data_IF_374127374336
#
_entry.id   IF_374127374336
#
_cell.length_a   1.000
_cell.length_b   1.000
_cell.length_c   1.000
_cell.angle_alpha   90.00
_cell.angle_beta   90.00
_cell.angle_gamma   90.00
#
_symmetry.space_group_name_H-M   'P 1'
#
loop_
_entity.id
_entity.type
_entity.pdbx_description
1 polymer ?
#
# COMPACT_ATOMS: atom_id res chain seq x y z
N UNK A 1 22.84 6.50 -8.34
CA UNK A 1 23.49 5.69 -7.29
C UNK A 1 23.38 4.19 -7.68
N UNK A 2 24.41 3.65 -7.75
CA UNK A 2 24.47 1.94 -8.47
C UNK A 2 23.73 1.37 -7.02
N UNK A 3 22.29 1.13 -7.57
CA UNK A 3 21.75 0.21 -6.63
C UNK A 3 22.44 -1.43 -6.01
N UNK A 4 22.72 -1.80 -4.80
CA UNK A 4 23.70 -2.90 -4.28
C UNK A 4 22.45 -3.88 -3.92
N UNK A 5 21.66 -4.18 -4.82
CA UNK A 5 21.07 -4.80 -4.57
C UNK A 5 21.21 -6.22 -5.25
N UNK A 6 21.31 -7.47 -4.67
CA UNK A 6 21.15 -8.70 -6.06
C UNK A 6 20.07 -9.47 -5.53
N UNK A 7 19.35 -9.50 -6.98
CA UNK A 7 18.04 -10.03 -6.85
C UNK A 7 18.65 -11.49 -6.73
N UNK A 8 17.95 -12.44 -5.86
CA UNK A 8 18.03 -14.17 -5.47
C UNK A 8 17.29 -14.61 -6.88
N UNK A 9 17.54 -15.40 -8.34
CA UNK A 9 16.73 -15.50 -9.42
C UNK A 9 16.93 -17.16 -9.10
N UNK A 10 15.67 -18.02 -9.10
CA UNK A 10 15.80 -18.73 -9.30
C UNK A 10 16.52 -19.77 -10.41
N UNK A 11 17.10 -21.01 -10.99
CA UNK A 11 17.87 -20.95 -12.13
C UNK A 11 17.05 -21.20 -13.37
N UNK A 12 16.09 -21.33 -13.45
CA UNK A 12 14.73 -21.29 -14.40
C UNK A 12 14.34 -20.48 -14.84
N UNK A 13 14.30 -19.38 -14.09
CA UNK A 13 14.26 -17.77 -14.63
C UNK A 13 15.73 -16.96 -14.61
N UNK A 14 17.04 -17.65 -14.61
CA UNK A 14 18.22 -17.03 -14.84
C UNK A 14 17.97 -16.51 -16.18
N UNK A 15 17.52 -17.29 -17.23
CA UNK A 15 17.30 -17.09 -18.33
C UNK A 15 16.85 -15.33 -18.87
N UNK A 16 15.70 -14.73 -18.15
CA UNK A 16 15.19 -13.76 -17.54
C UNK A 16 15.40 -12.68 -16.73
N UNK A 17 16.76 -13.05 -16.47
CA UNK A 17 17.98 -11.97 -15.29
C UNK A 17 17.72 -10.68 -16.30
N UNK A 18 17.44 -10.08 -17.11
CA UNK A 18 18.21 -8.92 -18.07
C UNK A 18 16.83 -8.10 -17.83
N UNK A 19 15.58 -8.43 -18.20
CA UNK A 19 14.36 -8.27 -18.27
C UNK A 19 14.02 -8.36 -16.65
N UNK A 20 14.08 -8.94 -16.05
CA UNK A 20 13.82 -9.18 -14.30
C UNK A 20 15.23 -7.60 -13.69
N UNK A 21 15.92 -7.93 -14.33
CA UNK A 21 16.91 -6.15 -13.52
C UNK A 21 16.61 -5.49 -13.70
N UNK A 22 15.95 -5.05 -15.28
CA UNK A 22 15.38 -3.72 -15.60
C UNK A 22 13.96 -3.24 -15.36
N UNK A 23 13.50 -4.56 -14.86
CA UNK A 23 12.18 -4.03 -14.21
C UNK A 23 12.18 -3.61 -12.75
N UNK A 24 13.23 -4.10 -12.16
CA UNK A 24 13.12 -3.81 -10.71
C UNK A 24 12.82 -2.53 -10.16
N UNK A 25 12.24 -2.50 -9.27
CA UNK A 25 11.65 -1.01 -8.77
C UNK A 25 12.14 -1.58 -6.89
N UNK A 26 12.51 -0.09 -6.40
CA UNK A 26 12.67 -0.17 -4.96
C UNK A 26 11.12 0.43 -4.43
N UNK A 27 11.27 -0.58 -3.46
CA UNK A 27 9.76 -0.73 -2.08
C UNK A 27 10.25 -0.77 -0.58
N UNK A 28 9.38 -0.13 0.35
CA UNK A 28 9.39 -0.11 1.34
C UNK A 28 8.20 -0.95 2.13
N UNK A 29 8.72 -2.58 2.38
CA UNK A 29 8.07 -3.50 3.15
C UNK A 29 7.66 -2.70 4.87
N UNK A 30 6.32 -3.46 4.57
CA UNK A 30 5.50 -2.31 5.83
C UNK A 30 5.17 -3.59 7.01
N UNK A 31 5.53 -3.69 8.27
CA UNK A 31 5.18 -4.73 9.07
C UNK A 31 4.93 -3.97 10.28
N UNK A 32 3.76 -4.44 11.06
CA UNK A 32 2.64 -3.98 12.19
C UNK A 32 2.38 -5.00 12.75
N UNK A 33 2.60 -4.44 14.43
CA UNK A 33 2.32 -5.04 15.66
C UNK A 33 1.80 -4.46 16.40
N UNK A 34 0.70 -4.96 16.68
CA UNK A 34 -0.51 -4.03 17.56
C UNK A 34 0.02 -3.74 18.68
N UNK A 35 -0.16 -2.13 18.75
CA UNK A 35 0.43 -1.49 19.72
C UNK A 35 -0.31 -0.16 19.92
N UNK A 36 -0.38 0.33 21.24
CA UNK A 36 -0.65 1.70 21.22
C UNK A 36 0.68 2.65 20.83
N UNK A 37 -0.19 3.51 19.84
CA UNK A 37 0.82 4.91 19.18
C UNK A 37 0.38 6.27 19.37
N UNK A 38 1.32 6.71 19.05
CA UNK A 38 1.23 9.07 19.61
C UNK A 38 0.78 9.33 18.48
N UNK A 39 0.02 10.08 18.61
CA UNK A 39 -0.38 10.89 16.86
C UNK A 39 0.40 11.36 15.75
N UNK A 40 1.79 10.96 16.02
CA UNK A 40 2.71 11.40 15.09
C UNK A 40 3.47 10.62 15.03
N UNK A 41 3.37 9.37 14.97
CA UNK A 41 3.86 8.01 14.93
C UNK A 41 3.27 7.43 13.22
N UNK A 42 3.72 6.71 12.16
CA UNK A 42 3.21 5.94 11.01
C UNK A 42 2.34 5.14 12.13
N UNK A 43 1.42 4.38 11.71
CA UNK A 43 0.21 3.36 12.30
C UNK A 43 -0.73 2.70 11.17
N UNK A 44 -1.34 1.72 11.45
CA UNK A 44 -2.68 1.40 11.44
C UNK A 44 -3.43 1.75 12.06
N UNK A 45 -4.81 2.19 11.91
CA UNK A 45 -5.51 2.17 12.70
C UNK A 45 -5.33 3.24 13.66
N UNK A 46 -6.49 3.25 15.13
CA UNK A 46 -6.16 4.17 15.80
C UNK A 46 -6.42 5.52 15.40
N UNK A 47 -5.78 6.68 16.55
CA UNK A 47 -6.13 8.25 15.97
C UNK A 47 -5.25 8.50 15.27
N UNK A 48 -6.15 9.24 14.61
CA UNK A 48 -5.21 10.69 13.75
C UNK A 48 -4.66 11.67 14.23
N UNK A 49 -3.09 11.85 13.92
CA UNK A 49 -3.16 13.59 13.71
C UNK A 49 -3.84 14.41 13.29
N UNK A 50 -4.82 15.24 13.86
CA UNK A 50 -5.66 16.27 13.48
C UNK A 50 -5.06 17.68 14.07
N UNK A 51 -5.08 18.47 13.30
CA UNK A 51 -4.84 20.14 14.35
C UNK A 51 -6.50 20.39 13.89
N UNK A 52 -5.93 21.16 15.38
CA UNK A 52 -7.77 22.17 15.76
C UNK A 52 -8.43 22.98 14.88
N UNK A 53 -8.02 23.45 14.08
CA UNK A 53 -8.13 24.08 13.05
C UNK A 53 -8.67 23.70 11.54
N UNK A 54 -8.52 21.84 11.89
CA UNK A 54 -9.19 21.18 10.35
C UNK A 54 -10.61 20.53 10.72
N UNK A 55 -11.15 20.21 10.01
CA UNK A 55 -12.14 19.48 10.74
C UNK A 55 -11.78 18.00 10.28
N UNK A 56 -12.48 16.25 11.31
CA UNK A 56 -12.27 15.42 11.06
C UNK A 56 -13.06 15.07 9.68
N UNK A 57 -12.17 14.29 8.75
CA UNK A 57 -12.96 13.44 7.47
C UNK A 57 -14.71 13.37 8.00
N UNK A 58 -15.53 13.11 7.06
CA UNK A 58 -16.55 13.06 6.58
C UNK A 58 -17.01 12.01 5.67
N UNK A 59 -18.08 11.12 5.59
CA UNK A 59 -18.43 10.51 4.50
C UNK A 59 -19.16 11.20 3.67
N UNK A 60 -20.00 10.50 2.98
CA UNK A 60 -21.69 11.02 2.33
C UNK A 60 -22.60 11.42 3.41
N UNK A 61 -22.64 10.82 4.05
CA UNK A 61 -24.25 10.60 5.20
C UNK A 61 -23.40 11.58 6.59
N UNK A 62 -21.71 12.40 6.19
CA UNK A 62 -21.80 13.29 7.61
C UNK A 62 -21.00 12.34 8.25
N UNK A 63 -20.48 11.55 8.48
CA UNK A 63 -20.43 10.27 9.62
C UNK A 63 -18.66 10.92 9.60
N UNK A 64 -17.99 10.79 10.65
CA UNK A 64 -16.42 10.91 10.81
C UNK A 64 -15.65 9.51 9.75
N UNK A 65 -15.08 9.49 9.63
CA UNK A 65 -14.12 8.25 8.89
C UNK A 65 -13.42 8.02 9.67
N UNK A 66 -12.70 6.59 9.48
CA UNK A 66 -11.77 5.82 10.64
C UNK A 66 -10.88 5.88 10.20
N UNK A 67 -9.41 6.34 10.74
CA UNK A 67 -7.97 6.04 9.99
C UNK A 67 -7.83 4.66 9.99
N UNK A 68 -7.47 4.63 8.35
CA UNK A 68 -7.23 3.03 7.51
C UNK A 68 -5.77 3.19 7.82
N UNK A 69 -4.70 4.12 7.72
CA UNK A 69 -3.10 4.55 8.09
C UNK A 69 -2.68 5.92 8.48
N UNK A 70 -1.42 6.20 9.13
CA UNK A 70 -1.02 7.42 8.55
C UNK A 70 0.70 6.77 8.71
N UNK A 71 1.01 7.52 7.76
CA UNK A 71 2.17 7.20 7.19
C UNK A 71 3.16 8.52 7.96
N UNK A 72 4.10 8.29 8.49
CA UNK A 72 5.47 9.90 9.07
C UNK A 72 6.62 9.32 7.70
N UNK A 73 7.00 10.61 6.97
CA UNK A 73 7.88 9.99 5.78
C UNK A 73 9.17 10.06 6.44
N UNK A 74 9.22 10.76 8.10
CA UNK A 74 10.56 10.57 8.70
C UNK A 74 10.89 9.77 9.25
N UNK A 75 10.26 8.63 9.57
CA UNK A 75 10.00 7.18 9.72
C UNK A 75 10.32 6.10 9.21
N UNK A 76 10.60 6.73 7.38
CA UNK A 76 10.90 5.29 6.48
C UNK A 76 12.30 5.50 5.79
N UNK A 77 12.43 4.53 5.07
CA UNK A 77 13.37 4.71 4.19
C UNK A 77 12.73 5.80 2.87
N UNK A 78 13.99 7.00 2.31
CA UNK A 78 13.38 7.62 1.24
C UNK A 78 13.28 6.46 -0.37
N UNK A 79 12.45 6.88 -0.94
CA UNK A 79 12.19 5.98 -2.19
C UNK A 79 11.69 7.12 -3.45
N UNK A 80 12.27 7.41 -4.08
CA UNK A 80 11.66 8.57 -5.03
C UNK A 80 10.27 8.06 -5.87
N UNK A 81 9.36 8.85 -5.84
CA UNK A 81 8.86 9.92 -5.69
C UNK A 81 8.58 10.72 -4.84
N UNK A 82 8.59 10.10 -3.62
CA UNK A 82 8.01 10.42 -2.22
C UNK A 82 8.67 11.58 -1.39
N UNK A 83 7.90 12.14 -0.93
CA UNK A 83 8.25 13.21 0.20
C UNK A 83 9.45 12.38 1.17
N UNK A 84 10.46 13.21 1.62
CA UNK A 84 11.32 13.22 2.68
C UNK A 84 10.38 13.50 4.25
N UNK A 85 9.64 14.24 4.28
CA UNK A 85 8.81 14.34 5.91
C UNK A 85 7.35 14.64 5.35
N UNK A 86 6.91 14.89 6.29
CA UNK A 86 5.40 15.01 6.66
C UNK A 86 4.71 13.57 6.86
N UNK A 87 3.45 14.03 6.80
CA UNK A 87 2.63 13.20 7.23
C UNK A 87 1.15 12.58 6.37
N UNK A 88 0.97 11.68 5.55
CA UNK A 88 0.28 11.23 4.76
C UNK A 88 -0.51 10.38 5.90
N UNK A 89 -2.07 10.77 5.45
CA UNK A 89 -3.47 9.76 6.15
C UNK A 89 -4.05 9.50 4.99
N UNK A 90 -4.64 8.05 5.49
CA UNK A 90 -5.80 7.41 4.85
C UNK A 90 -7.22 7.25 5.76
N UNK A 91 -8.25 8.14 5.48
CA UNK A 91 -9.42 7.68 5.64
C UNK A 91 -10.58 6.89 4.92
N UNK A 92 -11.27 5.70 5.55
CA UNK A 92 -12.26 5.27 4.80
C UNK A 92 -13.47 5.20 5.43
N UNK A 93 -14.62 5.10 4.94
CA UNK A 93 -16.14 5.43 5.93
C UNK A 93 -16.30 4.03 6.58
N UNK A 94 -16.77 3.89 8.24
CA UNK A 94 -16.74 2.94 8.76
C UNK A 94 -18.25 2.08 8.75
N UNK A 95 -19.14 2.77 8.25
CA UNK A 95 -20.54 2.09 7.94
C UNK A 95 -20.67 1.66 6.21
N UNK A 96 -19.83 1.41 5.55
CA UNK A 96 -19.70 0.80 4.22
C UNK A 96 -18.66 -0.34 3.85
N UNK A 97 -19.60 -1.26 3.72
CA UNK A 97 -19.19 -2.75 3.18
C UNK A 97 -18.02 -2.54 2.43
N UNK A 98 -18.00 -2.00 1.55
CA UNK A 98 -16.93 -1.70 0.59
C UNK A 98 -15.85 -0.55 1.16
N UNK A 99 -16.04 0.10 2.54
CA UNK A 99 -14.86 0.33 2.71
C UNK A 99 -14.63 2.40 1.48
N UNK A 100 -15.73 2.72 1.54
CA UNK A 100 -15.47 3.62 0.87
C UNK A 100 -14.99 3.58 -1.01
N UNK A 101 -15.03 2.05 -1.61
CA UNK A 101 -15.10 1.93 -3.00
C UNK A 101 -15.91 2.13 -3.99
N UNK A 102 -15.69 3.42 -4.83
CA UNK A 102 -16.03 3.51 -5.66
C UNK A 102 -15.81 2.97 -7.09
N UNK A 103 -16.25 1.97 -7.73
CA UNK A 103 -16.26 1.18 -9.01
C UNK A 103 -16.29 2.22 -10.01
N UNK A 104 -16.87 3.09 -9.84
CA UNK A 104 -17.53 4.59 -10.93
C UNK A 104 -16.53 5.13 -11.00
N UNK A 105 -16.24 5.83 -9.94
CA UNK A 105 -14.96 6.93 -9.50
C UNK A 105 -14.56 6.79 -9.02
N UNK A 106 -13.39 5.84 -9.01
CA UNK A 106 -12.24 5.33 -8.05
C UNK A 106 -11.20 6.44 -7.38
N UNK A 107 -11.03 7.37 -8.01
CA UNK A 107 -10.36 8.60 -7.66
C UNK A 107 -11.07 9.77 -6.73
N UNK A 108 -12.63 9.58 -6.58
CA UNK A 108 -13.30 10.57 -6.20
C UNK A 108 -13.43 10.37 -4.37
N UNK A 109 -13.12 11.15 -3.75
CA UNK A 109 -12.77 11.60 -2.60
C UNK A 109 -13.91 11.70 -1.24
N UNK A 110 -14.83 10.84 -1.91
CA UNK A 110 -16.37 11.12 -1.06
C UNK A 110 -16.43 10.33 0.34
N UNK A 111 -16.29 9.07 0.34
CA UNK A 111 -16.24 8.22 0.94
C UNK A 111 -15.30 7.52 1.53
N UNK A 112 -13.80 7.94 1.27
CA UNK A 112 -12.44 7.65 1.80
C UNK A 112 -12.10 9.57 1.56
N UNK A 113 -10.89 9.45 2.17
CA UNK A 113 -9.93 10.73 2.53
C UNK A 113 -8.66 10.70 2.38
N UNK A 114 -7.82 11.30 1.41
CA UNK A 114 -6.44 11.31 1.81
C UNK A 114 -5.89 12.66 2.08
N UNK A 115 -5.19 13.03 3.09
CA UNK A 115 -4.95 14.04 3.85
C UNK A 115 -3.30 14.38 3.86
N UNK A 116 -2.41 15.25 3.46
CA UNK A 116 -1.03 15.16 3.59
C UNK A 116 -0.92 16.45 4.28
N UNK A 117 -0.38 16.60 5.52
CA UNK A 117 0.32 17.58 5.97
C UNK A 117 1.93 17.49 5.98
N UNK A 118 2.63 18.59 5.09
CA UNK A 118 3.71 19.10 4.85
C UNK A 118 4.37 19.22 5.87
N UNK A 119 3.92 19.54 6.99
CA UNK A 119 4.59 20.40 8.05
C UNK A 119 3.60 19.83 9.51
N UNK A 120 3.86 19.10 10.29
CA UNK A 120 3.40 18.99 11.78
C UNK A 120 3.45 19.43 12.65
N UNK A 121 2.51 19.85 13.94
CA UNK A 121 3.45 20.60 15.01
C UNK A 121 2.76 19.27 16.15
N UNK A 122 4.09 19.12 17.19
CA UNK A 122 3.96 18.33 18.39
C UNK A 122 3.12 19.19 19.75
N UNK A 123 3.03 20.09 19.24
CA UNK A 123 1.93 21.13 20.41
C UNK A 123 0.51 20.54 20.60
N UNK A 124 0.69 20.16 21.50
CA UNK A 124 -0.72 19.23 22.08
C UNK A 124 -1.70 20.41 21.95
N UNK A 125 -1.26 21.70 22.10
CA UNK A 125 -2.92 22.83 22.58
C UNK A 125 -3.33 22.90 21.06
N UNK A 126 -2.35 22.44 19.65
CA UNK A 126 -2.63 22.42 18.84
C UNK A 126 -3.57 21.45 17.71
N UNK A 127 -3.48 20.35 18.49
CA UNK A 127 -4.13 19.08 17.78
C UNK A 127 -5.45 18.71 18.49
N UNK A 128 -5.67 18.40 18.51
CA UNK A 128 -7.16 17.13 19.02
C UNK A 128 -6.44 15.75 19.65
N UNK A 129 -7.29 15.39 20.76
CA UNK A 129 -6.58 14.56 21.93
C UNK A 129 -7.60 14.12 22.17
N UNK A 130 -8.71 14.32 22.14
CA UNK A 130 -10.20 13.58 22.80
C UNK A 130 -10.83 13.10 20.79
N UNK A 131 -11.12 11.69 20.77
CA UNK A 131 -11.70 11.46 19.78
C UNK A 131 -12.84 10.35 20.06
N UNK A 132 -13.67 10.74 21.53
CA UNK A 132 -14.81 10.06 21.99
C UNK A 132 -15.84 10.16 21.00
N UNK A 133 -15.89 10.94 20.53
CA UNK A 133 -16.55 11.20 19.09
C UNK A 133 -16.87 9.96 18.27
N UNK A 134 -15.88 9.42 18.42
CA UNK A 134 -15.74 8.19 16.90
C UNK A 134 -16.40 6.92 18.44
N UNK A 135 -16.38 6.72 19.26
CA UNK A 135 -17.03 5.58 20.07
C UNK A 135 -18.58 5.06 19.99
N UNK A 136 -19.57 6.11 19.02
CA UNK A 136 -20.04 6.37 18.54
C UNK A 136 -20.43 5.60 17.28
N UNK A 137 -19.58 5.08 16.53
CA UNK A 137 -19.52 4.21 15.58
C UNK A 137 -19.79 2.63 15.49
N UNK A 138 -20.15 2.31 15.08
CA UNK A 138 -20.47 0.79 14.88
C UNK A 138 -18.84 0.46 14.11
N UNK A 139 -18.18 -0.34 14.35
CA UNK A 139 -16.93 -0.46 14.58
C UNK A 139 -16.72 -2.37 14.11
N UNK A 140 -18.15 -3.12 14.31
CA UNK A 140 -17.20 -4.67 14.68
C UNK A 140 -17.18 -5.18 13.23
N UNK A 141 -17.28 -4.84 12.37
CA UNK A 141 -16.76 -5.35 10.83
C UNK A 141 -15.94 -4.39 10.22
N UNK A 142 -14.99 -3.56 11.15
CA UNK A 142 -14.30 -2.43 10.38
C UNK A 142 -12.65 -2.95 10.60
N UNK A 143 -12.07 -2.58 8.97
CA UNK A 143 -10.93 -4.09 8.90
C UNK A 143 -10.00 -3.62 10.08
N UNK A 144 -9.86 -2.37 10.65
CA UNK A 144 -8.76 -2.28 11.19
C UNK A 144 -9.20 -2.14 12.95
N UNK A 145 -9.28 -2.87 13.60
CA UNK A 145 -10.17 -2.31 14.93
C UNK A 145 -9.54 -1.68 15.72
N UNK A 146 -8.46 -1.92 16.15
CA UNK A 146 -7.11 -1.82 16.66
C UNK A 146 -5.59 -0.91 16.30
N UNK A 147 -5.07 -0.02 16.84
CA UNK A 147 -3.85 0.11 16.57
C UNK A 147 -2.70 -0.47 16.11
N UNK A 148 -1.73 -0.85 14.90
CA UNK A 148 -0.66 -1.16 15.05
C UNK A 148 0.19 -0.52 14.73
N UNK A 149 1.63 -0.52 15.41
CA UNK A 149 2.90 0.55 15.37
C UNK A 149 3.29 0.00 13.94
N UNK A 150 4.12 0.51 12.78
CA UNK A 150 4.88 0.16 12.05
C UNK A 150 6.15 0.10 11.97
N UNK A 151 6.96 -0.86 10.98
CA UNK A 151 8.17 -0.82 10.65
C UNK A 151 8.54 -1.32 9.32
N UNK A 152 9.14 -0.33 8.44
CA UNK A 152 9.60 -0.31 7.56
C UNK A 152 11.22 -0.52 7.32
N UNK A 153 10.86 -1.62 6.09
CA UNK A 153 12.51 -2.07 5.47
C UNK A 153 12.32 -1.86 3.91
N UNK A 154 13.64 -0.81 3.50
CA UNK A 154 13.58 -1.05 2.12
C UNK A 154 13.89 -2.18 1.58
N UNK A 155 13.30 -3.02 0.44
CA UNK A 155 13.72 -4.06 -0.59
C UNK A 155 13.42 -3.42 -1.57
N UNK A 156 13.29 -4.36 -2.95
CA UNK A 156 13.49 -4.03 -4.70
C UNK A 156 12.77 -5.78 -4.76
N UNK A 157 12.04 -5.41 -5.69
CA UNK A 157 11.10 -6.54 -6.37
C UNK A 157 10.87 -6.20 -8.09
N UNK A 158 11.27 -7.15 -8.75
CA UNK A 158 10.91 -7.15 -10.14
C UNK A 158 9.60 -6.81 -10.01
N UNK A 159 8.62 -6.26 -11.62
CA UNK A 159 7.63 -6.78 -11.78
C UNK A 159 6.32 -7.50 -11.50
N UNK A 160 5.35 -7.78 -10.65
CA UNK A 160 4.54 -8.70 -10.43
C UNK A 160 4.14 -9.21 -11.82
N UNK A 161 3.25 -10.26 -11.52
CA UNK A 161 2.25 -10.57 -12.82
C UNK A 161 0.71 -9.88 -12.55
N UNK A 162 0.63 -9.54 -11.39
CA UNK A 162 -0.37 -8.60 -11.47
C UNK A 162 -0.88 -7.20 -11.51
N UNK A 163 0.79 -6.59 -12.52
CA UNK A 163 0.84 -5.41 -12.79
C UNK A 163 0.34 -5.42 -14.07
N UNK A 164 -0.38 -4.21 -14.41
CA UNK A 164 -0.43 -4.02 -16.22
C UNK A 164 0.70 -3.89 -17.42
N UNK A 165 1.61 -3.47 -16.23
CA UNK A 165 2.93 -3.52 -17.41
C UNK A 165 3.65 -5.03 -17.42
N UNK A 166 3.07 -6.21 -16.62
CA UNK A 166 3.72 -7.37 -16.87
C UNK A 166 3.64 -7.46 -18.23
N UNK A 167 3.26 -7.49 -18.99
CA UNK A 167 2.40 -8.53 -20.61
C UNK A 167 3.27 -7.80 -21.24
N UNK A 168 3.80 -6.16 -20.71
CA UNK A 168 4.62 -5.15 -21.90
C UNK A 168 5.75 -5.75 -21.49
N UNK A 169 6.78 -6.04 -20.39
CA UNK A 169 8.01 -6.27 -19.97
C UNK A 169 8.46 -7.56 -20.44
N UNK A 170 7.40 -8.41 -20.49
CA UNK A 170 7.73 -10.00 -20.68
C UNK A 170 6.84 -9.85 -22.17
N UNK A 171 7.32 -10.30 -23.19
CA UNK A 171 7.39 -10.02 -24.71
C UNK A 171 6.32 -12.05 -24.58
N UNK A 172 5.58 -12.15 -25.32
CA UNK A 172 4.04 -13.05 -25.36
C UNK A 172 4.44 -14.66 -25.26
N UNK A 173 6.37 -14.89 -25.30
CA UNK A 173 6.80 -16.26 -25.87
C UNK A 173 6.85 -16.88 -24.60
N UNK A 174 6.78 -16.36 -23.33
CA UNK A 174 7.32 -17.27 -22.00
C UNK A 174 5.69 -18.31 -22.16
N UNK A 175 6.04 -19.55 -21.94
CA UNK A 175 4.85 -20.60 -21.08
C UNK A 175 5.35 -20.22 -20.18
N UNK A 176 4.38 -19.63 -19.26
CA UNK A 176 3.94 -19.59 -17.46
C UNK A 176 3.53 -20.75 -17.10
N UNK A 177 2.82 -21.68 -17.81
CA UNK A 177 2.57 -23.39 -17.66
C UNK A 177 3.28 -24.07 -17.77
N UNK A 178 4.32 -23.89 -17.98
CA UNK A 178 5.79 -24.99 -18.26
C UNK A 178 6.15 -25.30 -16.72
N UNK A 179 5.64 -26.64 -16.57
CA UNK A 179 6.50 -27.52 -15.00
C UNK A 179 7.93 -27.19 -15.15
N UNK A 180 8.09 -26.73 -14.60
CA UNK A 180 9.80 -26.63 -14.35
C UNK A 180 10.19 -27.54 -13.34
N UNK A 181 9.85 -28.10 -12.14
CA UNK A 181 9.58 -29.14 -11.26
C UNK A 181 8.62 -30.11 -11.46
N UNK A 182 9.15 -31.19 -12.60
CA UNK A 182 8.07 -32.36 -11.58
C UNK A 182 7.77 -33.14 -10.65
N UNK A 183 8.71 -32.97 -9.58
CA UNK A 183 8.41 -33.73 -8.52
C UNK A 183 7.22 -32.86 -7.67
N UNK A 184 7.61 -31.87 -7.74
CA UNK A 184 6.92 -30.54 -6.62
C UNK A 184 5.22 -30.69 -7.63
N UNK A 185 5.52 -30.27 -9.33
CA UNK A 185 4.62 -30.37 -10.36
C UNK A 185 4.57 -28.79 -10.51
N UNK A 186 5.83 -27.63 -9.79
CA UNK A 186 5.41 -26.38 -9.91
C UNK A 186 5.78 -25.69 -11.24
N UNK A 187 4.42 -25.17 -11.92
CA UNK A 187 5.03 -23.82 -13.30
C UNK A 187 5.68 -22.55 -12.73
N UNK A 188 6.60 -22.68 -13.96
CA UNK A 188 7.52 -21.26 -14.17
C UNK A 188 6.38 -20.34 -13.81
N UNK A 189 5.01 -19.99 -13.83
CA UNK A 189 4.41 -19.01 -13.07
C UNK A 189 4.20 -18.86 -11.99
N UNK A 190 4.15 -20.28 -10.97
CA UNK A 190 4.34 -20.17 -9.66
C UNK A 190 5.48 -19.77 -9.11
N UNK A 191 6.75 -20.45 -10.10
CA UNK A 191 8.23 -20.15 -9.37
C UNK A 191 7.99 -18.35 -9.69
N UNK A 192 7.60 -17.85 -10.09
CA UNK A 192 7.70 -16.81 -10.30
C UNK A 192 7.37 -15.47 -9.19
N UNK A 193 5.59 -16.00 -9.18
CA UNK A 193 4.91 -15.41 -7.96
C UNK A 193 6.03 -15.71 -6.87
N UNK A 194 6.13 -16.54 -6.14
CA UNK A 194 7.19 -16.59 -5.59
C UNK A 194 8.67 -15.85 -5.10
N UNK A 195 8.88 -15.52 -6.10
CA UNK A 195 10.23 -14.69 -6.35
C UNK A 195 10.19 -13.23 -6.04
N UNK A 196 8.30 -13.06 -6.79
CA UNK A 196 7.75 -11.70 -6.84
C UNK A 196 8.29 -11.16 -4.88
N UNK A 197 7.78 -12.17 -4.04
CA UNK A 197 7.20 -11.83 -2.72
C UNK A 197 6.39 -11.02 -2.99
N UNK A 198 5.28 -10.96 -3.21
CA UNK A 198 4.07 -10.62 -3.50
C UNK A 198 2.82 -10.11 -2.71
N UNK A 199 3.10 -11.21 -1.23
CA UNK A 199 2.43 -11.04 -0.29
C UNK A 199 2.89 -9.63 1.17
N UNK A 200 1.83 -8.93 1.36
CA UNK A 200 1.85 -8.00 2.46
C UNK A 200 1.91 -6.72 1.83
N UNK A 201 2.29 -5.62 3.52
CA UNK A 201 2.10 -4.55 3.35
C UNK A 201 3.12 -3.82 2.60
N UNK A 202 3.24 -2.96 1.90
CA UNK A 202 4.13 -1.81 1.26
C UNK A 202 3.92 -0.58 0.44
N UNK A 203 4.83 0.37 0.49
CA UNK A 203 4.70 1.48 -0.18
C UNK A 203 5.82 1.71 -1.71
N UNK A 204 5.38 1.77 -2.42
CA UNK A 204 6.33 1.75 -3.99
C UNK A 204 6.40 0.65 -4.60
N UNK A 205 6.91 0.03 -5.27
CA UNK A 205 6.98 -1.30 -6.01
C UNK A 205 6.24 -1.42 -6.90
N UNK A 206 5.55 -2.39 -6.81
CA UNK A 206 4.45 -3.21 -7.80
C UNK A 206 3.21 -3.46 -7.47
N UNK A 207 1.64 -3.34 -7.34
CA UNK A 207 1.07 -3.83 -6.82
C UNK A 207 0.78 -4.98 -6.84
N UNK A 208 -0.29 -5.97 -6.22
CA UNK A 208 -0.83 -7.13 -6.13
C UNK A 208 -2.54 -6.58 -6.06
N UNK A 209 -3.34 -7.24 -7.21
CA UNK A 209 -4.74 -7.84 -7.01
C UNK A 209 -4.88 -8.88 -6.68
N UNK A 210 -6.08 -9.30 -5.95
CA UNK A 210 -6.62 -10.74 -6.25
C UNK A 210 -7.56 -11.02 -7.24
N UNK A 211 -7.92 -10.18 -7.91
CA UNK A 211 -8.82 -9.96 -8.91
C UNK A 211 -7.88 -9.37 -10.31
N UNK A 212 -8.48 -8.25 -11.11
CA UNK A 212 -7.61 -7.76 -12.13
C UNK A 212 -6.79 -6.32 -11.77
N UNK A 213 -5.89 -5.85 -12.37
CA UNK A 213 -5.63 -4.15 -12.16
C UNK A 213 -6.53 -3.59 -12.99
N UNK A 214 -6.99 -2.85 -12.43
CA UNK A 214 -8.08 -1.56 -12.45
C UNK A 214 -7.52 -1.08 -13.98
N UNK A 215 -6.02 -0.62 -13.86
CA UNK A 215 -5.58 0.65 -14.86
C UNK A 215 -5.52 -0.61 -16.06
N UNK A 216 -5.47 -1.67 -16.22
CA UNK A 216 -5.89 -2.50 -17.46
C UNK A 216 -6.58 -2.52 -18.66
N UNK A 217 -7.93 -1.57 -17.59
CA UNK A 217 -9.11 -1.71 -18.54
C UNK A 217 -9.27 0.17 -18.78
N UNK A 218 -8.67 1.05 -18.19
CA UNK A 218 -8.79 2.61 -18.25
C UNK A 218 -7.27 2.71 -18.01
N UNK A 219 -7.07 3.73 -19.92
CA UNK A 219 -5.92 4.17 -20.07
C UNK A 219 -5.69 5.55 -19.03
N UNK A 220 -6.30 6.38 -18.92
CA UNK A 220 -6.87 7.20 -17.75
C UNK A 220 -5.79 7.10 -16.57
N UNK A 221 -6.21 6.20 -16.19
CA UNK A 221 -5.86 5.62 -14.47
C UNK A 221 -4.34 4.94 -14.53
N UNK A 222 -3.30 4.36 -16.07
CA UNK A 222 -2.43 4.39 -16.01
C UNK A 222 -0.84 4.81 -16.02
N UNK A 223 -1.77 6.53 -15.06
CA UNK A 223 -0.51 7.70 -14.73
C UNK A 223 -0.84 7.25 -13.82
N UNK A 224 -1.57 6.93 -12.66
CA UNK A 224 -1.09 6.46 -11.58
C UNK A 224 -0.30 5.36 -10.95
N UNK A 225 1.01 5.25 -11.27
CA UNK A 225 1.81 4.66 -11.60
C UNK A 225 2.80 4.25 -10.42
N UNK A 226 2.38 4.94 -9.71
CA UNK A 226 3.51 4.89 -7.56
C UNK A 226 2.24 4.46 -7.01
N UNK A 227 2.75 3.25 -5.94
CA UNK A 227 1.47 2.82 -5.35
C UNK A 227 2.59 3.43 -4.14
N UNK A 228 1.36 4.20 -3.32
CA UNK A 228 1.33 4.78 -2.49
C UNK A 228 1.19 4.24 -0.71
N UNK A 229 0.26 3.00 -0.94
CA UNK A 229 0.29 2.04 0.14
C UNK A 229 -0.07 0.72 -0.82
N UNK A 230 -0.01 -0.33 -0.02
CA UNK A 230 -1.62 -1.17 -0.43
C UNK A 230 -1.64 -2.29 1.35
N UNK A 231 -2.19 -2.52 1.61
CA UNK A 231 -2.59 -3.31 2.54
C UNK A 231 -3.40 -4.74 2.32
N UNK A 232 -2.71 -5.53 3.24
CA UNK A 232 -3.09 -7.13 2.74
C UNK A 232 -4.38 -7.10 3.99
N UNK A 233 -5.40 -7.71 4.23
CA UNK A 233 -5.93 -8.62 4.96
C UNK A 233 -6.02 -9.88 5.06
N UNK A 234 -5.74 -10.30 6.44
CA UNK A 234 -5.36 -11.78 7.33
C UNK A 234 -7.11 -12.21 6.75
#
# INVERSE_FOLDING_TARGET
MKNTYQLQIPKELEQYRSILEESVKPYIKVSGTQAETTLFESKFGGYPYLPINQEHPKDSNGQPMMLLAQLNFEEMPYIEPMPQNGLLQFFVSADDELFGIDFDHPTSQKDFRIIYHSTITEDLTKVITDFSYLNTLDLEHFIIPEAAKLKFELNYQPVTSRDYRFEKIFNKNIDWEEIVDEENKTELGELYDDLCEDQGHKIGGYPFFTQTDPREWEEKYQQHDILVRRIFLL
#
